data_IF_300896641471
#
_entry.id   IF_300896641471
#
_cell.length_a   1.000
_cell.length_b   1.000
_cell.length_c   1.000
_cell.angle_alpha   90.00
_cell.angle_beta   90.00
_cell.angle_gamma   90.00
#
_symmetry.space_group_name_H-M   'P 1'
#
loop_
_entity.id
_entity.type
_entity.pdbx_description
1 polymer ?
#
# COMPACT_ATOMS: atom_id res chain seq x y z
N UNK A 1 17.38 -5.68 10.60
CA UNK A 1 16.38 -6.54 11.05
C UNK A 1 15.90 -7.53 10.30
N UNK A 2 15.69 -9.01 10.81
CA UNK A 2 15.77 -10.30 10.46
C UNK A 2 14.50 -10.71 11.13
N UNK A 3 13.36 -10.06 10.33
CA UNK A 3 11.91 -10.36 10.56
C UNK A 3 11.22 -11.38 9.44
N UNK A 4 11.21 -12.37 9.76
CA UNK A 4 10.62 -13.54 9.33
C UNK A 4 9.54 -13.45 9.04
N UNK A 5 9.05 -13.64 7.18
CA UNK A 5 7.85 -13.19 6.90
C UNK A 5 6.24 -13.71 7.59
N UNK A 6 6.41 -15.30 8.42
CA UNK A 6 6.04 -15.38 9.68
C UNK A 6 5.60 -14.31 10.13
N UNK A 7 6.80 -13.74 11.18
CA UNK A 7 6.32 -12.38 12.45
C UNK A 7 5.59 -10.84 11.71
N UNK A 8 6.27 -10.91 10.94
CA UNK A 8 5.62 -10.31 9.73
C UNK A 8 3.84 -10.12 9.85
N UNK A 9 3.39 -11.49 9.48
CA UNK A 9 2.27 -11.13 8.93
C UNK A 9 1.05 -11.44 10.68
N UNK A 10 2.20 -12.36 11.41
CA UNK A 10 1.68 -12.45 12.93
C UNK A 10 1.29 -10.38 13.01
N UNK A 11 2.23 -9.91 12.75
CA UNK A 11 1.87 -8.31 13.46
C UNK A 11 0.61 -7.15 12.41
N UNK A 12 0.38 -8.49 11.74
CA UNK A 12 -0.58 -7.60 11.14
C UNK A 12 -2.07 -8.89 10.55
N UNK A 13 -1.66 -9.54 11.73
CA UNK A 13 -3.02 -10.51 11.96
C UNK A 13 -3.77 -9.62 12.05
N UNK A 14 -5.67 -9.57 11.76
CA UNK A 14 -6.61 -8.74 11.62
C UNK A 14 -6.74 -7.45 10.86
N UNK A 15 -5.11 -7.04 10.04
CA UNK A 15 -5.46 -6.31 9.09
C UNK A 15 -6.04 -6.58 7.66
N UNK A 16 -6.66 -5.71 7.24
CA UNK A 16 -7.40 -6.33 5.91
C UNK A 16 -6.40 -6.10 4.77
N UNK A 17 -6.31 -7.66 3.62
CA UNK A 17 -5.51 -7.83 3.20
C UNK A 17 -6.19 -7.28 1.62
N UNK A 18 -5.36 -7.07 0.29
CA UNK A 18 -5.90 -7.20 -0.77
C UNK A 18 -4.72 -7.51 -1.93
N UNK A 19 -5.20 -8.25 -2.22
CA UNK A 19 -4.24 -8.53 -3.77
C UNK A 19 -3.68 -7.72 -4.80
N UNK A 20 -2.57 -7.81 -5.09
CA UNK A 20 -2.41 -6.76 -6.48
C UNK A 20 -1.63 -7.69 -7.24
N UNK A 21 -1.89 -7.46 -8.86
CA UNK A 21 -1.30 -8.36 -9.40
C UNK A 21 0.46 -7.73 -9.63
N UNK A 22 1.32 -8.57 -9.77
CA UNK A 22 2.98 -8.43 -10.03
C UNK A 22 2.85 -7.72 -11.18
N UNK A 23 2.36 -7.74 -12.43
CA UNK A 23 2.46 -7.35 -13.63
C UNK A 23 1.91 -6.04 -13.84
N UNK A 24 1.46 -5.40 -12.45
CA UNK A 24 0.19 -4.10 -12.49
C UNK A 24 1.71 -3.30 -12.37
N UNK A 25 2.48 -3.58 -11.20
CA UNK A 25 3.95 -2.57 -10.61
C UNK A 25 5.32 -2.74 -10.88
N UNK A 26 5.09 -4.02 -12.14
CA UNK A 26 6.41 -4.18 -12.93
C UNK A 26 6.65 -2.52 -14.04
N UNK A 27 5.44 -2.43 -14.57
CA UNK A 27 6.05 -0.83 -15.10
C UNK A 27 5.86 0.16 -14.19
N UNK A 28 5.12 0.21 -12.95
CA UNK A 28 5.20 0.75 -11.97
C UNK A 28 4.00 1.60 -12.15
N UNK A 29 3.17 1.65 -11.08
CA UNK A 29 1.96 2.11 -10.97
C UNK A 29 1.99 3.41 -10.11
N UNK A 30 0.86 4.17 -10.83
CA UNK A 30 0.70 5.42 -9.66
C UNK A 30 -0.40 5.23 -8.45
N UNK A 31 0.17 5.65 -7.35
CA UNK A 31 -0.02 5.61 -6.22
C UNK A 31 -1.50 5.56 -6.13
N UNK A 32 -1.97 6.55 -6.31
CA UNK A 32 -3.91 7.02 -6.71
C UNK A 32 -4.88 5.82 -7.29
N UNK A 33 -3.98 5.38 -8.25
CA UNK A 33 -4.44 4.10 -8.99
C UNK A 33 -4.43 2.85 -8.10
N UNK A 34 -3.44 2.67 -7.56
CA UNK A 34 -2.91 1.47 -6.76
C UNK A 34 -3.99 1.34 -5.45
N UNK A 35 -4.27 2.50 -4.50
CA UNK A 35 -4.71 2.69 -3.66
C UNK A 35 -6.49 2.47 -4.10
N UNK A 36 -7.21 2.86 -5.32
CA UNK A 36 -8.64 2.81 -5.48
C UNK A 36 -8.91 2.15 -6.80
N UNK A 37 -8.34 1.54 -7.58
CA UNK A 37 -8.61 0.75 -8.30
C UNK A 37 -7.99 -0.75 -8.44
N UNK A 38 -6.41 -0.54 -7.69
CA UNK A 38 -5.90 -2.28 -8.14
C UNK A 38 -6.33 -2.44 -6.64
N UNK A 39 -6.58 -1.83 -5.32
CA UNK A 39 -6.86 -2.04 -3.62
C UNK A 39 -7.94 -1.25 -3.57
N UNK A 40 -8.71 -2.10 -2.56
CA UNK A 40 -10.35 -1.39 -2.21
C UNK A 40 -10.65 -0.39 -1.26
N UNK A 41 -9.00 0.00 -0.80
CA UNK A 41 -8.64 1.23 0.17
C UNK A 41 -9.38 2.21 0.17
N UNK A 42 -9.49 2.94 -0.75
CA UNK A 42 -10.13 4.01 -1.68
C UNK A 42 -10.99 3.74 -2.43
N UNK A 43 -12.78 5.05 -2.20
CA UNK A 43 -13.55 4.15 -3.28
C UNK A 43 -13.44 5.09 -4.67
N UNK A 44 -12.75 5.82 -4.47
CA UNK A 44 -12.50 6.75 -5.78
C UNK A 44 -10.86 7.34 -5.43
N UNK A 45 -10.43 7.90 -7.02
CA UNK A 45 -9.49 8.28 -6.92
C UNK A 45 -9.13 9.77 -6.54
N UNK A 46 -10.51 10.70 -6.62
CA UNK A 46 -10.40 11.71 -5.72
C UNK A 46 -10.28 11.65 -4.40
N UNK A 47 -10.84 10.83 -4.10
CA UNK A 47 -10.84 10.39 -2.42
C UNK A 47 -8.97 9.82 -1.96
N UNK A 48 -8.49 9.16 -2.46
CA UNK A 48 -7.49 8.89 -2.94
C UNK A 48 -6.09 10.20 -2.94
N UNK A 49 -6.21 10.87 -3.83
CA UNK A 49 -6.13 11.96 -3.98
C UNK A 49 -6.11 12.66 -2.47
N UNK A 50 -7.51 13.25 -2.18
CA UNK A 50 -7.25 14.34 -1.31
C UNK A 50 -7.00 13.74 0.09
N UNK A 51 -7.04 12.34 0.51
CA UNK A 51 -6.21 12.22 1.53
C UNK A 51 -4.34 11.85 1.81
N UNK A 52 -4.20 11.53 0.95
CA UNK A 52 -2.29 12.31 0.09
C UNK A 52 -2.33 13.41 0.08
N UNK A 53 -2.95 14.57 -0.05
CA UNK A 53 -2.84 16.04 -0.07
C UNK A 53 -2.65 16.58 1.43
N UNK A 54 -3.55 15.79 2.22
CA UNK A 54 -3.67 16.28 3.54
C UNK A 54 -2.62 15.40 4.67
N UNK A 55 -1.95 14.65 3.61
CA UNK A 55 -0.83 13.93 4.48
C UNK A 55 -1.38 12.93 5.27
N UNK A 56 -2.69 12.20 5.23
CA UNK A 56 -3.36 11.67 6.00
C UNK A 56 -2.83 9.98 5.59
N UNK A 57 -2.00 9.65 4.30
CA UNK A 57 -1.91 8.49 3.86
C UNK A 57 -0.26 8.32 4.03
N UNK A 58 0.23 6.97 4.43
CA UNK A 58 1.53 6.73 4.03
C UNK A 58 1.73 5.28 3.92
N UNK A 59 2.59 4.92 3.11
CA UNK A 59 2.89 4.00 2.87
C UNK A 59 4.56 3.30 3.53
N UNK A 60 4.31 1.82 3.60
CA UNK A 60 5.49 1.42 4.50
C UNK A 60 6.22 2.31 5.53
N UNK A 61 4.99 3.09 6.51
CA UNK A 61 4.94 3.64 7.30
C UNK A 61 5.67 5.01 6.83
N UNK A 62 6.62 5.10 5.63
CA UNK A 62 6.69 6.45 5.21
C UNK A 62 5.59 7.55 4.72
N UNK A 63 5.68 8.86 4.63
CA UNK A 63 4.83 9.83 3.92
C UNK A 63 4.85 9.77 2.29
N UNK A 64 4.04 9.72 2.01
CA UNK A 64 4.13 9.85 0.07
C UNK A 64 3.62 10.58 -0.61
N UNK A 65 3.69 11.52 -1.38
CA UNK A 65 2.72 12.76 -1.78
C UNK A 65 1.72 11.69 -3.30
N UNK A 66 0.99 12.39 -3.95
CA UNK A 66 -0.17 11.65 -5.06
C UNK A 66 0.66 11.48 -6.08
N UNK A 67 1.80 12.21 -6.42
CA UNK A 67 2.81 11.74 -7.56
C UNK A 67 3.62 10.57 -7.77
N UNK A 68 3.70 10.00 -6.43
CA UNK A 68 4.52 8.83 -6.08
C UNK A 68 4.16 7.24 -6.28
N UNK A 69 4.66 6.92 -7.96
CA UNK A 69 4.73 5.75 -8.19
C UNK A 69 5.69 4.87 -7.46
N UNK A 70 4.85 3.81 -7.54
CA UNK A 70 4.97 2.51 -6.95
C UNK A 70 5.92 1.28 -7.61
N UNK A 71 6.47 0.79 -7.53
CA UNK A 71 7.69 -0.41 -8.32
C UNK A 71 7.53 -1.69 -7.31
N UNK A 72 8.37 -2.56 -7.89
CA UNK A 72 8.43 -4.25 -7.37
C UNK A 72 9.71 -3.48 -6.09
N UNK A 73 10.37 -2.22 -6.17
CA UNK A 73 11.33 -1.82 -4.91
C UNK A 73 10.65 -1.52 -3.82
N UNK A 74 9.65 -0.55 -4.12
CA UNK A 74 8.96 -0.73 -2.68
C UNK A 74 7.98 -1.71 -2.31
N UNK A 75 8.63 -3.48 -2.64
CA UNK A 75 7.81 -4.07 -1.41
C UNK A 75 8.68 -4.59 -0.47
N UNK A 76 7.59 -4.67 0.79
CA UNK A 76 8.35 -5.35 1.72
C UNK A 76 8.62 -6.81 1.78
N UNK A 77 10.04 -7.51 1.57
CA UNK A 77 10.49 -8.34 1.57
C UNK A 77 9.67 -9.25 0.63
N UNK A 78 9.74 -8.01 -0.95
CA UNK A 78 9.25 -8.37 -2.38
C UNK A 78 7.64 -8.66 -2.38
N UNK A 79 7.30 -8.50 -1.54
CA UNK A 79 5.97 -9.04 -1.71
C UNK A 79 4.56 -8.15 -1.13
N UNK A 80 4.83 -7.75 0.00
CA UNK A 80 3.61 -6.51 0.99
C UNK A 80 4.19 -4.96 0.56
N UNK A 81 2.64 -4.38 0.78
CA UNK A 81 2.83 -2.93 0.69
C UNK A 81 1.98 -2.64 1.73
N UNK A 82 2.57 -1.91 3.03
CA UNK A 82 1.70 -1.16 4.34
C UNK A 82 1.25 -0.17 3.21
N UNK A 83 -0.03 -0.04 3.41
CA UNK A 83 -0.84 1.32 3.40
C UNK A 83 -1.59 1.72 5.17
N UNK A 84 -1.39 2.83 5.68
CA UNK A 84 -1.95 3.16 6.49
C UNK A 84 -2.71 4.72 5.83
N UNK A 85 -4.05 4.63 6.36
CA UNK A 85 -4.93 5.56 6.13
C UNK A 85 -5.55 5.90 7.44
N UNK A 86 -5.30 7.42 7.90
CA UNK A 86 -5.12 8.17 9.20
C UNK A 86 -3.95 7.72 10.35
N UNK A 87 -4.28 7.55 11.20
CA UNK A 87 -3.76 6.94 12.68
C UNK A 87 -3.82 5.13 12.63
N UNK A 88 -5.35 4.83 12.62
CA UNK A 88 -5.68 3.73 12.77
C UNK A 88 -5.74 2.74 12.05
N UNK A 89 -5.57 3.35 10.78
CA UNK A 89 -6.54 2.19 9.74
C UNK A 89 -5.54 1.82 8.92
N UNK A 90 -4.88 0.40 9.11
CA UNK A 90 -3.99 -0.36 8.73
C UNK A 90 -4.57 -1.19 7.15
N UNK A 91 -3.72 -1.66 6.41
CA UNK A 91 -4.19 -2.36 4.83
C UNK A 91 -2.95 -3.16 4.39
N UNK A 92 -3.02 -4.24 4.12
CA UNK A 92 -1.62 -4.60 3.80
C UNK A 92 -2.02 -5.27 1.94
N UNK A 93 -1.10 -4.99 1.09
CA UNK A 93 -1.23 -5.05 -0.02
C UNK A 93 -0.52 -5.82 -0.39
N UNK A 94 -0.72 -7.30 -1.15
CA UNK A 94 -0.09 -8.55 -1.03
C UNK A 94 0.06 -8.32 -3.08
N UNK A 95 1.70 -8.67 -2.78
CA UNK A 95 1.30 -8.99 -4.57
C UNK A 95 1.38 -10.60 -4.74
N UNK A 96 0.54 -10.33 -5.46
CA UNK A 96 0.42 -12.11 -6.35
C UNK A 96 0.94 -12.25 -7.47
#
# INVERSE_FOLDING_TARGET
>A
MNIEERDLLDIFEGVPQFDIAKSDLEPGIQIIDLLAQKSKVFQSNGEARRMLQSNAVSINKLKVTADKVLKLDDLIKGKYILVQKGKKNYFLLKVV
#
